data_IF_750305629809
#
_entry.id   IF_750305629809
#
_cell.length_a   1.000
_cell.length_b   1.000
_cell.length_c   1.000
_cell.angle_alpha   90.00
_cell.angle_beta   90.00
_cell.angle_gamma   90.00
#
_symmetry.space_group_name_H-M   'P 1'
#
loop_
_entity.id
_entity.type
_entity.pdbx_description
1 polymer ?
#
# COMPACT_ATOMS: atom_id res chain seq x y z
N UNK A 1 32.64 -21.62 -7.48
CA UNK A 1 31.18 -22.10 -7.67
C UNK A 1 30.81 -22.93 -6.46
N UNK A 2 30.86 -22.50 -5.04
CA UNK A 2 30.29 -23.39 -3.91
C UNK A 2 28.84 -23.39 -4.04
N UNK A 3 28.19 -24.56 -4.48
CA UNK A 3 26.83 -25.03 -4.17
C UNK A 3 26.59 -24.56 -2.34
N UNK A 4 25.57 -23.93 -2.51
CA UNK A 4 24.53 -23.38 -1.60
C UNK A 4 23.89 -24.85 -1.14
N UNK A 5 24.29 -25.20 0.18
CA UNK A 5 23.33 -26.74 0.36
C UNK A 5 22.12 -26.62 1.37
N UNK A 6 21.27 -26.57 0.87
CA UNK A 6 19.64 -26.52 1.56
C UNK A 6 19.85 -26.78 2.96
N UNK A 7 20.74 -27.78 3.03
CA UNK A 7 20.97 -28.18 5.06
C UNK A 7 21.06 -27.14 5.83
N UNK A 8 22.01 -26.19 5.43
CA UNK A 8 22.30 -25.39 6.34
C UNK A 8 21.43 -24.52 6.61
N UNK A 9 20.95 -24.07 5.99
CA UNK A 9 19.35 -23.20 5.84
C UNK A 9 18.11 -23.89 6.90
N UNK A 10 18.00 -25.20 6.41
CA UNK A 10 16.99 -26.31 7.25
C UNK A 10 17.46 -26.22 8.62
N UNK A 11 19.12 -26.53 8.91
CA UNK A 11 19.24 -26.27 10.24
C UNK A 11 19.05 -25.25 11.24
N UNK A 12 19.24 -23.89 10.40
CA UNK A 12 19.04 -22.39 11.01
C UNK A 12 17.72 -22.24 11.49
N UNK A 13 16.82 -22.86 10.73
CA UNK A 13 15.18 -22.97 10.59
C UNK A 13 14.83 -23.74 11.96
N UNK A 14 15.72 -24.74 12.00
CA UNK A 14 15.20 -25.84 12.98
C UNK A 14 15.84 -25.55 14.77
N UNK A 15 17.01 -24.44 14.83
CA UNK A 15 17.61 -24.03 16.16
C UNK A 15 16.54 -22.72 16.22
N UNK A 16 15.74 -22.10 15.08
CA UNK A 16 15.76 -20.77 15.67
C UNK A 16 14.20 -21.06 16.21
N UNK A 17 13.59 -22.09 15.42
CA UNK A 17 12.22 -22.94 16.36
C UNK A 17 12.37 -24.01 17.88
N UNK A 18 13.66 -24.38 18.02
CA UNK A 18 14.19 -24.76 18.91
C UNK A 18 14.43 -23.58 20.05
N UNK A 19 14.66 -22.40 19.67
CA UNK A 19 14.54 -21.53 21.20
C UNK A 19 16.64 -21.24 21.01
N UNK A 20 17.06 -21.99 20.56
CA UNK A 20 18.55 -21.64 20.20
C UNK A 20 18.94 -19.94 20.01
N UNK A 21 19.70 -19.69 21.03
CA UNK A 21 20.16 -18.03 20.26
C UNK A 21 21.21 -18.17 19.25
N UNK A 22 20.93 -17.51 17.39
CA UNK A 22 21.18 -17.29 16.23
C UNK A 22 22.72 -16.81 16.70
N UNK A 23 24.15 -17.33 15.87
CA UNK A 23 24.71 -17.10 15.86
C UNK A 23 25.11 -15.70 14.72
N UNK A 24 25.56 -14.73 14.71
CA UNK A 24 26.15 -13.99 13.64
C UNK A 24 26.74 -14.30 12.29
N UNK A 25 27.21 -14.87 12.47
CA UNK A 25 28.77 -15.65 11.68
C UNK A 25 27.96 -16.49 10.80
N UNK A 26 27.05 -17.23 11.50
CA UNK A 26 26.24 -18.33 10.69
C UNK A 26 24.94 -18.00 9.85
N UNK A 27 24.55 -16.67 10.57
CA UNK A 27 23.47 -16.05 9.56
C UNK A 27 23.91 -15.65 8.42
N UNK A 28 25.31 -14.95 8.04
CA UNK A 28 25.73 -14.08 7.20
C UNK A 28 26.26 -15.30 6.18
N UNK A 29 26.76 -16.48 6.59
CA UNK A 29 27.23 -17.82 6.44
C UNK A 29 25.77 -18.38 5.19
N UNK A 30 25.05 -18.59 5.84
CA UNK A 30 23.61 -18.97 5.50
C UNK A 30 23.12 -18.38 4.19
N UNK A 31 23.09 -17.29 4.19
CA UNK A 31 22.31 -16.10 3.42
C UNK A 31 23.30 -15.51 2.38
N UNK A 32 24.62 -16.25 2.35
CA UNK A 32 25.61 -16.21 1.20
C UNK A 32 25.92 -14.40 1.17
N UNK A 33 26.11 -14.01 2.29
CA UNK A 33 26.78 -12.37 2.52
C UNK A 33 27.44 -12.55 2.84
N UNK A 34 28.63 -11.28 1.97
CA UNK A 34 29.69 -11.30 2.35
C UNK A 34 29.94 -10.61 3.87
N UNK A 35 30.50 -11.24 4.55
CA UNK A 35 30.65 -10.81 5.89
C UNK A 35 31.81 -9.84 6.26
N UNK A 36 31.67 -8.27 5.39
CA UNK A 36 32.00 -7.24 5.63
C UNK A 36 31.66 -6.75 6.86
N UNK A 37 32.17 -6.04 7.92
CA UNK A 37 31.59 -5.66 9.50
C UNK A 37 30.94 -4.06 9.15
N UNK A 38 31.56 -3.54 7.60
CA UNK A 38 30.98 -2.08 7.26
C UNK A 38 29.16 -2.44 6.75
N UNK A 39 29.38 -3.67 5.98
CA UNK A 39 28.07 -4.00 5.11
C UNK A 39 26.91 -4.71 6.21
N UNK A 40 27.43 -5.33 7.22
CA UNK A 40 26.72 -5.94 8.65
C UNK A 40 26.35 -4.18 9.30
N UNK A 41 26.94 -3.15 9.21
CA UNK A 41 26.71 -2.13 10.17
C UNK A 41 25.48 -1.43 9.51
N UNK A 42 25.86 -0.98 8.43
CA UNK A 42 24.53 -0.87 7.49
C UNK A 42 23.53 -1.45 7.44
N UNK A 43 23.49 -2.66 7.08
CA UNK A 43 22.43 -3.66 7.71
C UNK A 43 21.46 -3.86 8.91
N UNK A 44 22.28 -3.78 9.84
CA UNK A 44 22.36 -3.23 10.76
C UNK A 44 21.89 -2.18 11.04
N UNK A 45 22.05 -0.73 11.09
CA UNK A 45 21.45 0.29 10.85
C UNK A 45 20.03 0.33 10.26
N UNK A 46 19.76 -0.12 9.26
CA UNK A 46 18.72 -0.39 8.47
C UNK A 46 18.07 -1.17 8.99
N UNK A 47 18.00 -2.34 9.87
CA UNK A 47 17.32 -2.96 10.69
C UNK A 47 17.17 -2.12 12.26
N UNK A 48 17.50 -1.40 12.36
CA UNK A 48 17.52 -0.81 13.92
C UNK A 48 16.90 0.04 13.40
N UNK A 49 16.80 1.14 11.96
CA UNK A 49 15.92 1.88 11.71
C UNK A 49 14.30 1.73 11.41
N UNK A 50 14.41 0.07 11.22
CA UNK A 50 13.34 -0.49 11.12
C UNK A 50 12.17 -0.68 11.92
N UNK A 51 13.17 -0.90 13.32
CA UNK A 51 12.79 -1.35 14.39
C UNK A 51 12.58 -0.38 15.84
N UNK A 52 13.75 0.67 15.23
CA UNK A 52 13.52 2.20 15.92
C UNK A 52 12.18 2.74 15.95
N UNK A 53 11.69 2.57 17.23
CA UNK A 53 9.62 2.69 17.10
C UNK A 53 10.04 4.64 16.73
N UNK A 54 10.42 5.18 15.92
CA UNK A 54 9.77 6.50 15.85
C UNK A 54 7.88 5.79 15.85
N UNK A 55 7.63 5.82 17.63
CA UNK A 55 6.16 6.04 17.78
C UNK A 55 5.80 4.60 17.38
N UNK A 56 6.16 3.63 18.03
CA UNK A 56 5.75 2.22 17.87
C UNK A 56 4.04 2.68 18.44
N UNK A 57 3.38 3.50 18.05
CA UNK A 57 1.84 4.17 18.19
C UNK A 57 1.07 2.73 18.04
N UNK A 58 0.07 2.00 18.79
CA UNK A 58 -0.49 0.95 18.66
C UNK A 58 -1.10 1.24 17.04
N UNK A 59 -0.73 0.52 16.09
CA UNK A 59 -1.64 0.72 14.95
C UNK A 59 -0.76 0.38 13.88
N UNK A 60 -1.66 0.62 12.66
CA UNK A 60 -0.47 0.46 10.96
C UNK A 60 0.04 1.50 10.84
N UNK A 61 1.53 0.82 10.40
CA UNK A 61 2.16 2.00 9.75
C UNK A 61 2.12 2.63 8.71
N UNK A 62 0.87 3.24 8.47
CA UNK A 62 0.49 4.54 7.37
C UNK A 62 1.54 4.43 6.26
N UNK A 63 3.11 4.97 6.73
CA UNK A 63 4.19 5.76 6.12
C UNK A 63 4.38 4.28 5.15
N UNK A 64 4.57 2.93 5.49
CA UNK A 64 5.19 1.90 5.19
C UNK A 64 3.96 1.61 3.77
N UNK A 65 2.51 1.97 4.09
CA UNK A 65 1.37 1.49 3.26
C UNK A 65 1.87 2.98 2.35
N UNK A 66 1.95 3.84 2.37
CA UNK A 66 1.90 4.71 1.08
C UNK A 66 3.38 4.70 0.44
N UNK A 67 4.54 4.24 0.68
CA UNK A 67 5.66 4.12 0.09
C UNK A 67 5.23 3.13 -0.55
N UNK A 68 5.16 1.79 -0.40
CA UNK A 68 4.97 0.57 -1.21
C UNK A 68 3.59 0.89 -2.03
N UNK A 69 2.90 1.58 -1.68
CA UNK A 69 1.34 1.97 -2.57
C UNK A 69 1.74 2.83 -3.47
N UNK A 70 2.65 4.16 -3.86
CA UNK A 70 3.76 4.79 -4.41
C UNK A 70 4.40 4.29 -5.66
N UNK A 71 5.06 3.29 -4.98
CA UNK A 71 6.38 2.68 -5.57
C UNK A 71 5.91 1.39 -6.75
N UNK A 72 4.57 1.14 -6.34
CA UNK A 72 3.52 -0.02 -7.14
C UNK A 72 2.65 1.64 -8.58
N UNK A 73 2.14 2.39 -7.79
CA UNK A 73 1.19 3.12 -9.06
C UNK A 73 2.32 4.34 -9.79
N UNK A 74 3.67 4.04 -9.17
CA UNK A 74 4.79 4.78 -10.03
C UNK A 74 5.00 4.00 -11.02
N UNK A 75 4.78 2.20 -11.83
CA UNK A 75 5.38 1.62 -12.46
C UNK A 75 4.86 2.23 -13.60
N UNK A 76 5.63 2.21 -14.93
CA UNK A 76 4.62 2.45 -16.02
C UNK A 76 3.61 4.05 -15.56
N UNK A 77 4.05 5.10 -14.37
CA UNK A 77 3.33 6.20 -15.10
C UNK A 77 4.20 6.92 -15.96
N UNK A 78 2.94 7.82 -16.55
CA UNK A 78 2.93 8.55 -18.44
C UNK A 78 2.70 10.27 -17.81
N UNK A 79 3.35 11.18 -17.82
CA UNK A 79 2.21 12.19 -17.96
C UNK A 79 1.14 12.22 -18.25
N UNK A 80 0.46 13.39 -17.99
CA UNK A 80 -0.51 13.12 -18.67
C UNK A 80 -1.00 14.32 -19.95
N UNK A 81 -1.22 14.14 -21.18
CA UNK A 81 -0.90 15.01 -22.00
C UNK A 81 -2.31 16.09 -22.34
N UNK A 82 -1.41 17.24 -22.60
CA UNK A 82 -2.39 18.07 -23.16
C UNK A 82 -3.50 17.98 -23.98
N UNK A 83 -3.54 16.93 -24.77
CA UNK A 83 -4.64 16.49 -25.51
C UNK A 83 -5.62 15.65 -24.88
N UNK A 84 -5.20 15.05 -24.19
CA UNK A 84 -6.47 14.04 -22.54
C UNK A 84 -6.63 15.08 -21.87
N UNK A 85 -6.10 16.03 -21.45
CA UNK A 85 -6.27 16.78 -20.70
C UNK A 85 -7.32 17.90 -21.15
N UNK A 86 -7.41 17.84 -22.38
CA UNK A 86 -8.53 18.89 -23.37
C UNK A 86 -9.73 18.28 -23.38
N UNK A 87 -9.64 17.16 -23.83
CA UNK A 87 -10.64 15.83 -24.01
C UNK A 87 -11.61 15.58 -23.02
N UNK A 88 -10.97 15.66 -21.69
CA UNK A 88 -11.35 15.43 -20.73
C UNK A 88 -12.26 16.97 -20.00
N UNK A 89 -11.86 17.91 -20.35
CA UNK A 89 -12.16 19.17 -20.19
C UNK A 89 -13.45 19.22 -21.06
N UNK A 90 -12.99 19.18 -22.10
CA UNK A 90 -14.23 18.86 -23.26
C UNK A 90 -15.94 17.98 -22.81
N UNK A 91 -15.67 16.91 -22.59
CA UNK A 91 -16.28 15.99 -22.20
C UNK A 91 -17.18 16.42 -20.87
N UNK A 92 -16.27 16.97 -20.03
CA UNK A 92 -17.08 17.41 -18.81
C UNK A 92 -18.20 18.68 -19.42
N UNK A 93 -17.69 19.58 -19.84
CA UNK A 93 -18.65 20.88 -19.90
C UNK A 93 -19.96 20.58 -20.88
N UNK A 94 -19.87 19.75 -22.14
CA UNK A 94 -20.87 18.77 -22.74
C UNK A 94 -21.62 18.09 -21.53
N UNK A 95 -21.07 17.42 -20.76
CA UNK A 95 -21.84 16.49 -20.18
C UNK A 95 -22.28 17.29 -19.10
N UNK A 96 -21.86 18.94 -18.46
CA UNK A 96 -23.03 19.34 -17.89
C UNK A 96 -24.11 20.28 -18.78
N UNK A 97 -23.68 20.59 -19.86
CA UNK A 97 -25.11 21.23 -20.85
C UNK A 97 -25.99 20.10 -20.67
N UNK A 98 -25.66 18.70 -20.54
CA UNK A 98 -26.73 17.75 -21.22
C UNK A 98 -27.19 17.41 -19.81
N UNK A 99 -27.05 17.53 -18.79
CA UNK A 99 -27.58 17.43 -17.19
C UNK A 99 -28.34 18.30 -16.71
N UNK A 100 -28.03 19.84 -17.33
CA UNK A 100 -28.88 20.68 -17.32
C UNK A 100 -29.80 21.24 -17.65
N UNK A 101 -29.91 19.80 -18.58
CA UNK A 101 -31.42 19.86 -19.56
C UNK A 101 -32.33 19.32 -18.77
N UNK A 102 -31.92 18.20 -17.83
CA UNK A 102 -32.64 17.36 -17.27
C UNK A 102 -32.49 16.95 -15.97
N UNK A 103 -31.95 18.41 -15.29
CA UNK A 103 -31.74 17.95 -13.88
C UNK A 103 -31.76 19.77 -12.82
N UNK A 104 -32.18 19.96 -12.06
CA UNK A 104 -32.24 20.71 -11.31
C UNK A 104 -31.29 21.16 -10.05
N UNK A 105 -30.19 20.11 -10.64
CA UNK A 105 -29.04 19.85 -9.44
C UNK A 105 -27.69 20.66 -10.32
N UNK A 106 -27.37 21.89 -8.83
CA UNK A 106 -26.59 22.91 -9.70
C UNK A 106 -25.77 22.90 -10.04
N UNK A 107 -24.86 23.00 -11.38
CA UNK A 107 -23.86 22.93 -12.19
C UNK A 107 -22.39 22.78 -11.14
N UNK A 108 -21.65 21.93 -11.26
CA UNK A 108 -20.02 21.87 -11.14
C UNK A 108 -19.08 22.60 -11.81
N UNK A 109 -19.18 24.35 -11.64
CA UNK A 109 -17.75 24.99 -11.99
C UNK A 109 -16.22 24.63 -11.92
N UNK A 110 -16.10 24.03 -11.33
CA UNK A 110 -14.73 23.69 -10.65
C UNK A 110 -14.12 22.93 -11.80
N UNK A 111 -12.60 23.36 -12.65
CA UNK A 111 -12.00 22.85 -13.09
C UNK A 111 -11.43 20.97 -12.97
N UNK A 112 -11.64 19.96 -13.16
CA UNK A 112 -11.05 18.87 -12.64
C UNK A 112 -10.10 18.68 -12.54
N UNK A 113 -9.89 17.78 -11.80
CA UNK A 113 -8.09 17.63 -10.83
C UNK A 113 -7.77 16.42 -11.71
N UNK A 114 -6.95 16.68 -12.63
CA UNK A 114 -6.20 15.33 -13.32
C UNK A 114 -5.16 15.03 -12.47
N UNK A 115 -5.90 13.54 -12.23
CA UNK A 115 -4.60 13.01 -11.13
C UNK A 115 -3.59 11.93 -11.84
N UNK A 116 -2.30 11.79 -11.74
CA UNK A 116 -1.52 10.81 -11.71
C UNK A 116 -1.97 9.31 -10.50
N UNK A 117 -1.68 8.06 -10.81
CA UNK A 117 -2.07 6.98 -10.02
C UNK A 117 -1.27 7.31 -8.71
N UNK A 118 -0.10 8.13 -8.48
CA UNK A 118 0.88 8.04 -7.77
C UNK A 118 -0.31 9.22 -6.40
N UNK A 119 -0.40 10.67 -7.18
CA UNK A 119 -1.48 11.34 -6.88
C UNK A 119 -2.75 10.57 -5.80
N UNK A 120 -3.41 9.84 -6.61
CA UNK A 120 -4.73 9.34 -6.49
C UNK A 120 -4.38 7.99 -4.85
N UNK A 121 -3.36 7.88 -4.91
CA UNK A 121 -3.19 7.19 -3.60
C UNK A 121 -2.79 7.83 -3.11
N UNK A 122 -1.86 9.17 -3.25
CA UNK A 122 -1.47 10.67 -1.96
C UNK A 122 -2.98 10.62 -1.36
N UNK A 123 -4.13 11.37 -2.16
CA UNK A 123 -5.46 11.87 -1.82
C UNK A 123 -6.11 10.38 -0.65
N UNK A 124 -6.08 9.27 -1.55
CA UNK A 124 -7.80 8.33 -0.93
C UNK A 124 -6.73 7.77 0.45
N UNK A 125 -5.12 7.93 0.81
CA UNK A 125 -5.22 7.38 2.04
C UNK A 125 -5.84 7.95 3.09
N UNK A 126 -6.20 8.92 3.44
CA UNK A 126 -7.02 9.65 4.45
C UNK A 126 -8.12 8.65 4.49
N UNK A 127 -8.95 8.36 3.55
CA UNK A 127 -10.10 7.34 3.25
C UNK A 127 -9.79 6.02 3.67
N UNK A 128 -8.74 5.31 2.86
CA UNK A 128 -8.49 4.06 3.48
C UNK A 128 -7.88 3.59 5.14
N UNK A 129 -7.36 5.07 5.73
CA UNK A 129 -7.05 4.99 6.61
C UNK A 129 -8.39 4.97 7.79
N UNK A 130 -9.47 5.81 7.42
CA UNK A 130 -10.21 5.91 8.29
C UNK A 130 -11.08 4.35 8.23
N UNK A 131 -10.94 3.86 7.09
CA UNK A 131 -11.56 2.70 7.13
C UNK A 131 -11.42 0.87 7.22
N UNK A 132 -10.12 1.23 7.08
CA UNK A 132 -9.17 -0.15 7.68
C UNK A 132 -8.53 -0.12 8.77
N UNK A 133 -8.78 0.83 9.97
CA UNK A 133 -8.12 1.34 10.70
C UNK A 133 -8.81 0.53 12.07
N UNK A 134 -10.21 0.64 11.73
CA UNK A 134 -10.92 -0.14 12.90
C UNK A 134 -10.63 -1.54 12.80
N UNK A 135 -10.42 -2.33 11.24
CA UNK A 135 -10.34 -3.69 11.18
C UNK A 135 -9.20 -4.05 11.85
N UNK A 136 -7.93 -3.19 11.22
CA UNK A 136 -6.61 -3.81 11.49
C UNK A 136 -6.55 -3.70 12.79
N UNK A 137 -7.30 -3.00 13.79
CA UNK A 137 -7.25 -3.03 15.63
C UNK A 137 -8.23 -4.04 16.22
N UNK A 138 -9.03 -4.63 15.33
CA UNK A 138 -9.69 -6.06 15.90
C UNK A 138 -8.85 -7.18 15.91
N UNK A 139 -8.34 -7.00 14.33
CA UNK A 139 -7.27 -8.41 13.68
C UNK A 139 -6.17 -8.40 14.96
N UNK A 140 -5.62 -7.47 15.61
CA UNK A 140 -4.20 -7.38 16.48
C UNK A 140 -5.21 -8.34 17.53
N UNK A 141 -5.88 -7.12 18.28
CA UNK A 141 -6.95 -8.26 19.76
C UNK A 141 -7.22 -9.69 19.19
N UNK A 142 -7.54 -10.09 18.13
CA UNK A 142 -8.08 -11.07 17.99
C UNK A 142 -6.99 -12.17 18.14
N UNK A 143 -5.87 -12.25 17.44
CA UNK A 143 -4.99 -12.56 16.91
C UNK A 143 -3.80 -12.42 18.95
N UNK A 144 -4.02 -11.65 19.36
CA UNK A 144 -3.59 -11.25 21.12
C UNK A 144 -4.17 -12.34 22.00
N UNK A 145 -5.55 -12.75 21.97
CA UNK A 145 -6.58 -13.09 22.50
C UNK A 145 -6.20 -14.90 22.40
N UNK A 146 -6.37 -15.47 20.64
CA UNK A 146 -6.06 -16.71 20.56
C UNK A 146 -4.75 -17.31 20.86
N UNK A 147 -3.73 -16.39 20.74
CA UNK A 147 -2.36 -16.48 20.92
C UNK A 147 -2.36 -16.93 22.81
N UNK A 148 -2.89 -16.09 23.43
CA UNK A 148 -2.58 -15.72 24.92
C UNK A 148 -3.81 -17.80 25.59
N UNK A 149 -4.86 -18.00 24.56
CA UNK A 149 -5.75 -18.73 25.07
C UNK A 149 -4.80 -20.64 24.78
N UNK A 150 -3.96 -20.41 23.42
CA UNK A 150 -3.17 -21.41 22.55
C UNK A 150 -2.16 -21.79 23.18
N UNK A 151 -1.57 -21.03 24.34
CA UNK A 151 0.03 -20.67 25.41
C UNK A 151 0.51 -21.82 26.09
N UNK A 152 1.35 -22.65 25.70
CA UNK A 152 1.40 -23.61 27.17
C UNK A 152 1.78 -22.71 28.47
N UNK A 153 1.40 -23.01 29.97
CA UNK A 153 1.72 -22.19 30.93
C UNK A 153 3.22 -21.81 31.40
N UNK A 154 3.97 -22.61 30.97
CA UNK A 154 5.63 -22.56 30.80
C UNK A 154 6.32 -21.37 30.40
N UNK A 155 5.42 -20.90 29.58
CA UNK A 155 5.97 -19.74 28.86
C UNK A 155 5.43 -18.58 28.66
N UNK A 156 4.28 -18.08 30.31
CA UNK A 156 4.03 -16.99 30.69
C UNK A 156 4.88 -16.11 30.49
N UNK A 157 5.92 -16.24 31.06
CA UNK A 157 6.81 -14.87 31.03
C UNK A 157 8.05 -14.25 29.76
N UNK A 158 7.38 -15.40 28.42
CA UNK A 158 7.83 -15.24 27.24
C UNK A 158 7.45 -14.39 26.49
N UNK A 159 5.91 -13.97 26.86
CA UNK A 159 4.82 -13.62 26.93
C UNK A 159 4.67 -12.29 26.26
N UNK A 160 4.91 -11.73 27.33
CA UNK A 160 4.68 -9.96 27.01
C UNK A 160 5.72 -9.02 26.11
N UNK A 161 6.94 -9.97 25.86
CA UNK A 161 8.29 -9.91 24.61
C UNK A 161 7.75 -10.35 23.19
N UNK A 162 7.33 -11.47 23.41
CA UNK A 162 6.97 -12.36 22.17
C UNK A 162 5.70 -11.31 21.41
N UNK A 163 4.61 -11.15 22.18
CA UNK A 163 3.39 -10.70 22.10
C UNK A 163 3.59 -9.60 21.09
N UNK A 164 4.06 -8.20 21.66
CA UNK A 164 4.57 -7.25 20.97
C UNK A 164 5.12 -7.79 19.61
N UNK A 165 5.95 -8.07 19.36
CA UNK A 165 6.77 -8.85 18.38
C UNK A 165 5.89 -9.50 16.88
N UNK A 166 5.24 -9.92 17.52
CA UNK A 166 4.37 -10.63 16.88
C UNK A 166 2.90 -10.02 16.42
N UNK A 167 3.09 -8.97 17.13
CA UNK A 167 1.49 -7.90 16.73
C UNK A 167 2.60 -7.15 15.81
N UNK A 168 3.87 -6.53 16.20
CA UNK A 168 4.61 -5.54 15.11
C UNK A 168 4.63 -6.79 13.54
N UNK A 169 5.14 -7.65 13.92
CA UNK A 169 5.14 -8.45 12.66
C UNK A 169 3.47 -8.56 11.70
N UNK A 170 2.54 -8.60 12.13
CA UNK A 170 1.52 -8.71 11.94
C UNK A 170 1.09 -7.45 11.16
N UNK A 171 1.10 -6.32 11.79
CA UNK A 171 1.15 -5.01 11.43
C UNK A 171 1.81 -4.79 10.19
N UNK A 172 3.16 -5.25 10.30
CA UNK A 172 3.99 -4.82 9.26
C UNK A 172 3.39 -5.23 7.83
N UNK A 173 2.84 -6.79 7.39
CA UNK A 173 2.46 -7.38 6.51
C UNK A 173 1.11 -7.04 5.95
N UNK A 174 0.24 -6.76 7.09
CA UNK A 174 -1.01 -6.08 6.49
C UNK A 174 -0.49 -4.42 5.85
N UNK A 175 0.23 -3.94 6.58
CA UNK A 175 0.23 -2.67 5.72
C UNK A 175 1.26 -2.72 4.57
N UNK A 176 2.02 -4.14 4.46
CA UNK A 176 2.55 -4.32 2.95
C UNK A 176 1.35 -5.06 1.52
N UNK A 177 0.16 -5.25 2.61
CA UNK A 177 -0.75 -6.14 1.98
C UNK A 177 -1.51 -4.92 0.81
N UNK A 178 -1.98 -3.94 2.03
CA UNK A 178 -2.96 -2.62 2.07
C UNK A 178 -2.27 -1.62 1.21
N UNK A 179 -0.67 -1.55 1.15
CA UNK A 179 0.09 -1.02 0.32
C UNK A 179 -0.30 -1.26 -1.57
N UNK A 180 -0.02 -2.74 -1.58
CA UNK A 180 0.01 -3.46 -2.37
C UNK A 180 -1.68 -3.59 -3.51
N UNK A 181 -2.74 -3.31 -2.23
CA UNK A 181 -3.64 -3.81 -2.92
C UNK A 181 -4.02 -1.85 -3.65
N UNK A 182 -3.91 -0.96 -2.63
CA UNK A 182 -3.74 0.34 -2.67
C UNK A 182 -3.44 0.65 -4.14
N UNK A 183 -2.22 0.23 -3.93
CA UNK A 183 -1.19 0.82 -5.69
C UNK A 183 -1.77 0.04 -6.68
N UNK A 184 -2.14 -1.67 -6.28
CA UNK A 184 -2.82 -1.91 -7.60
C UNK A 184 -4.32 -1.50 -8.14
N UNK A 185 -4.71 -0.99 -7.12
CA UNK A 185 -6.49 -0.13 -7.18
C UNK A 185 -6.45 1.23 -8.09
N UNK A 186 -4.77 1.80 -7.89
CA UNK A 186 -5.02 3.16 -8.90
C UNK A 186 -4.84 2.63 -9.87
N UNK A 187 -4.56 1.77 -10.65
CA UNK A 187 -4.28 1.50 -11.93
C UNK A 187 -5.24 1.54 -12.87
N UNK A 188 -6.12 0.78 -11.91
CA UNK A 188 -7.98 0.74 -12.27
C UNK A 188 -8.79 1.81 -12.39
N UNK A 189 -8.75 2.11 -10.97
CA UNK A 189 -9.85 3.28 -10.91
C UNK A 189 -9.44 4.65 -11.74
N UNK A 190 -10.88 4.97 -12.43
CA UNK A 190 -10.60 6.20 -13.65
C UNK A 190 -10.89 7.39 -12.70
N UNK A 191 -11.55 7.46 -11.72
CA UNK A 191 -12.01 8.87 -11.33
C UNK A 191 -11.94 8.69 -9.22
N UNK A 192 -11.91 9.89 -8.69
CA UNK A 192 -11.91 9.94 -7.46
C UNK A 192 -13.73 9.27 -6.62
N UNK A 193 -14.71 9.26 -8.00
CA UNK A 193 -15.72 9.11 -7.61
C UNK A 193 -15.96 7.15 -7.35
N UNK A 194 -15.01 6.48 -7.90
CA UNK A 194 -15.23 5.05 -7.81
C UNK A 194 -15.39 3.81 -6.97
N UNK A 195 -14.82 4.82 -5.65
CA UNK A 195 -15.15 3.89 -4.43
C UNK A 195 -16.71 4.50 -3.42
N UNK A 196 -17.11 5.59 -4.39
CA UNK A 196 -18.80 5.84 -3.94
C UNK A 196 -18.42 7.15 -2.54
N UNK A 197 -16.88 7.52 -1.88
CA UNK A 197 -16.87 7.88 -0.71
C UNK A 197 -15.78 8.97 -1.59
N UNK A 198 -15.91 10.26 -0.99
CA UNK A 198 -14.62 11.22 -1.06
C UNK A 198 -13.22 11.32 -0.68
N UNK A 199 -12.28 10.61 -1.65
CA UNK A 199 -10.88 10.70 -1.19
C UNK A 199 -10.06 12.29 -1.18
N UNK A 200 -10.97 13.22 -1.13
CA UNK A 200 -10.30 13.79 -0.73
C UNK A 200 -10.77 15.37 -0.73
N UNK A 201 -10.87 16.77 0.40
CA UNK A 201 -11.89 17.32 1.16
C UNK A 201 -12.42 18.16 0.06
N UNK A 202 -11.75 18.85 -1.08
CA UNK A 202 -12.21 19.64 -2.02
C UNK A 202 -13.30 19.20 -2.97
N UNK A 203 -14.52 20.07 -2.44
CA UNK A 203 -15.86 19.17 -3.69
C UNK A 203 -15.45 19.73 -5.27
N UNK A 204 -14.68 18.50 -5.63
CA UNK A 204 -14.16 18.54 -7.39
C UNK A 204 -14.38 17.56 -8.04
N UNK A 205 -14.35 17.31 -9.13
CA UNK A 205 -14.28 15.91 -10.00
C UNK A 205 -12.71 15.96 -10.15
N UNK A 206 -12.56 14.46 -10.02
CA UNK A 206 -10.97 14.20 -9.94
C UNK A 206 -10.85 12.89 -11.07
N UNK A 207 -9.90 12.92 -12.21
CA UNK A 207 -9.79 11.63 -12.91
C UNK A 207 -8.52 11.44 -12.95
N UNK A 208 -8.25 9.75 -13.03
CA UNK A 208 -6.74 9.45 -13.16
C UNK A 208 -6.52 8.92 -14.71
N UNK A 209 -6.59 10.18 -15.37
CA UNK A 209 -6.06 10.56 -16.66
C UNK A 209 -5.30 9.86 -17.55
N UNK A 210 -4.46 8.83 -17.03
CA UNK A 210 -3.98 7.57 -17.74
C UNK A 210 -4.79 6.48 -17.81
N UNK A 211 -5.29 6.26 -17.40
CA UNK A 211 -6.33 5.09 -17.05
C UNK A 211 -7.66 5.47 -17.78
N UNK A 212 -7.93 6.45 -17.77
CA UNK A 212 -8.98 6.97 -18.44
C UNK A 212 -7.97 7.15 -20.47
N UNK A 213 -7.64 7.56 -20.10
CA UNK A 213 -7.12 7.15 -21.87
C UNK A 213 -6.77 5.83 -22.38
N UNK A 214 -5.71 5.23 -21.72
CA UNK A 214 -5.77 3.88 -21.36
C UNK A 214 -7.54 2.86 -21.98
N UNK A 215 -8.49 2.98 -21.09
CA UNK A 215 -9.36 2.91 -21.76
C UNK A 215 -10.00 3.66 -22.32
N UNK A 216 -9.98 4.54 -22.93
CA UNK A 216 -10.50 4.95 -24.38
C UNK A 216 -9.66 4.33 -25.52
N UNK A 217 -8.14 4.38 -25.79
CA UNK A 217 -7.66 3.62 -26.25
C UNK A 217 -8.44 1.95 -26.61
N UNK A 218 -8.44 1.57 -25.57
CA UNK A 218 -8.97 -0.23 -25.60
C UNK A 218 -10.57 -0.27 -25.91
N UNK A 219 -11.09 0.48 -26.58
CA UNK A 219 -12.59 0.71 -26.91
C UNK A 219 -12.83 0.70 -28.64
N UNK A 220 -11.65 0.25 -29.27
CA UNK A 220 -11.85 0.65 -30.63
C UNK A 220 -12.99 1.36 -31.00
N UNK A 221 -12.96 2.53 -30.86
CA UNK A 221 -14.58 3.53 -31.16
C UNK A 221 -13.37 5.04 -31.51
N UNK A 222 -13.66 5.99 -32.39
CA UNK A 222 -13.53 7.11 -32.07
C UNK A 222 -13.11 8.16 -30.95
N UNK A 223 -11.70 7.87 -30.17
CA UNK A 223 -11.33 8.58 -29.35
C UNK A 223 -11.78 9.74 -28.56
N UNK A 224 -13.05 10.90 -29.35
CA UNK A 224 -13.37 11.62 -28.96
C UNK A 224 -14.54 11.13 -28.69
N UNK A 225 -15.71 10.43 -28.78
CA UNK A 225 -16.51 10.39 -28.84
C UNK A 225 -17.24 9.37 -27.04
N UNK A 226 -15.62 8.54 -26.99
CA UNK A 226 -15.48 7.34 -25.69
C UNK A 226 -15.60 8.62 -24.47
N UNK A 227 -14.95 9.86 -24.26
CA UNK A 227 -14.77 10.12 -23.25
C UNK A 227 -15.98 10.83 -22.70
N UNK A 228 -17.59 10.64 -23.50
CA UNK A 228 -18.69 11.22 -22.98
C UNK A 228 -19.66 9.73 -22.42
N UNK A 229 -19.00 8.54 -22.42
CA UNK A 229 -19.68 6.96 -22.06
C UNK A 229 -19.12 7.54 -20.33
#
# INVERSE_FOLDING_TARGET
MDEQRPEDFEALLRRFLAGEPLDPEQIAKAAGLPVDPATLQQLLSKLTAAIVPGEATEGLNWSLVETQAKQIANQGSKKVSESVAKSISNAMATGSLWLDEVTEVASITSEPKLLSRELWVVDSLGLFKDLATPVANRMSEALTENFQENLPEEFSGFMSQASGIMRSAGSVMFAMQMGQALGRLSEEVLSAGDIGLPIFKEPRPAFVAQNLAELVESLEEESDQVYFY
#
